data_IF_797099209847
#
_entry.id   IF_797099209847
#
_cell.length_a   1.000
_cell.length_b   1.000
_cell.length_c   1.000
_cell.angle_alpha   90.00
_cell.angle_beta   90.00
_cell.angle_gamma   90.00
#
_symmetry.space_group_name_H-M   'P 1'
#
loop_
_entity.id
_entity.type
_entity.pdbx_description
1 polymer ?
#
# COMPACT_ATOMS: atom_id res chain seq x y z
N UNK A 1 -3.50 -5.28 23.44
CA UNK A 1 -2.76 -5.57 22.19
C UNK A 1 -2.94 -5.09 21.20
N UNK A 2 -2.21 -4.44 20.57
CA UNK A 2 -2.34 -3.75 19.08
C UNK A 2 -3.05 -4.56 18.57
N UNK A 3 -4.16 -4.50 17.64
CA UNK A 3 -4.32 -5.32 16.59
C UNK A 3 -3.94 -5.39 15.88
N UNK A 4 -3.77 -6.26 14.73
CA UNK A 4 -3.26 -6.57 13.14
C UNK A 4 -4.48 -6.37 12.39
N UNK A 5 -3.86 -4.86 11.77
CA UNK A 5 -4.84 -4.81 10.49
C UNK A 5 -4.41 -5.30 8.98
N UNK A 6 -5.72 -5.30 8.03
CA UNK A 6 -5.55 -6.09 6.85
C UNK A 6 -6.06 -4.85 5.57
N UNK A 7 -4.92 -4.47 4.93
CA UNK A 7 -5.39 -3.33 3.77
C UNK A 7 -5.42 -3.94 2.88
N UNK A 8 -6.66 -3.94 1.60
CA UNK A 8 -6.98 -4.48 0.26
C UNK A 8 -7.02 -3.31 -0.54
N UNK A 9 -5.70 -3.56 -1.52
CA UNK A 9 -5.63 -2.94 -2.85
C UNK A 9 -4.77 -1.27 -1.94
N UNK A 10 -3.21 -1.63 -3.14
CA UNK A 10 -2.26 -0.81 -2.69
C UNK A 10 -2.61 0.73 -3.72
N UNK A 11 -3.52 1.08 -4.03
CA UNK A 11 -3.90 2.07 -4.62
C UNK A 11 -3.52 3.57 -3.70
N UNK A 12 -4.15 4.83 -3.79
CA UNK A 12 -4.00 6.15 -3.01
C UNK A 12 -4.72 5.99 -1.62
N UNK A 13 -6.03 5.18 -1.86
CA UNK A 13 -6.57 4.88 -0.31
C UNK A 13 -5.55 3.88 0.56
N UNK A 14 -5.55 3.09 0.07
CA UNK A 14 -5.06 1.83 0.91
C UNK A 14 -3.28 1.94 1.63
N UNK A 15 -2.60 3.01 0.34
CA UNK A 15 -1.44 3.48 0.76
C UNK A 15 -1.83 4.59 1.85
N UNK A 16 -2.63 5.46 1.89
CA UNK A 16 -2.79 6.35 2.80
C UNK A 16 -3.30 5.40 4.27
N UNK A 17 -4.36 4.77 4.06
CA UNK A 17 -4.80 3.45 5.16
C UNK A 17 -4.09 3.19 6.19
N UNK A 18 -2.96 2.71 5.26
CA UNK A 18 -1.60 1.77 5.86
C UNK A 18 -0.54 2.56 6.50
N UNK A 19 -0.19 4.19 5.76
CA UNK A 19 0.55 4.73 6.84
C UNK A 19 0.15 5.43 8.37
N UNK A 20 -1.19 5.65 7.88
CA UNK A 20 -1.84 5.98 8.89
C UNK A 20 -1.95 4.82 10.53
N UNK A 21 -2.47 3.64 9.85
CA UNK A 21 -2.53 2.46 10.80
C UNK A 21 -1.16 1.97 11.43
N UNK A 22 -0.03 2.65 10.82
CA UNK A 22 1.32 2.52 10.98
C UNK A 22 2.03 3.25 11.64
N UNK A 23 1.48 4.87 11.75
CA UNK A 23 1.75 5.84 12.47
C UNK A 23 1.42 5.65 13.78
N UNK A 24 0.03 4.70 14.09
CA UNK A 24 -0.78 4.74 15.14
C UNK A 24 -0.06 3.15 16.09
N UNK A 25 0.93 2.77 15.50
CA UNK A 25 1.70 1.74 15.60
C UNK A 25 0.39 0.50 15.86
N UNK A 26 -0.22 0.22 14.82
CA UNK A 26 -0.85 -0.82 14.60
C UNK A 26 0.25 -1.75 13.55
N UNK A 27 -0.02 -3.14 13.72
CA UNK A 27 0.46 -4.24 12.84
C UNK A 27 -0.29 -3.91 11.42
N UNK A 28 0.25 -3.81 10.22
CA UNK A 28 -0.69 -3.41 9.15
C UNK A 28 0.37 -4.50 7.77
N UNK A 29 -0.64 -5.25 7.41
CA UNK A 29 -0.11 -5.95 5.80
C UNK A 29 -1.06 -5.80 5.06
N UNK A 30 -0.61 -4.76 3.95
CA UNK A 30 -1.57 -4.46 2.33
C UNK A 30 -1.31 -5.15 1.29
N UNK A 31 -2.32 -5.88 0.71
CA UNK A 31 -2.74 -6.85 -0.51
C UNK A 31 -3.04 -5.92 -2.18
N UNK A 32 -2.47 -6.39 -2.79
CA UNK A 32 -2.44 -5.68 -4.13
C UNK A 32 -2.51 -6.81 -4.94
N UNK A 33 -3.52 -6.66 -5.85
CA UNK A 33 -3.94 -7.80 -6.80
C UNK A 33 -3.02 -7.89 -8.51
N UNK A 34 -2.65 -6.48 -8.33
CA UNK A 34 -1.59 -6.07 -9.22
C UNK A 34 -0.32 -6.75 -9.00
N UNK A 35 0.29 -6.44 -10.17
CA UNK A 35 2.18 -6.13 -9.96
C UNK A 35 3.06 -5.75 -9.10
N UNK A 36 2.11 -4.28 -8.56
CA UNK A 36 2.97 -2.98 -8.46
C UNK A 36 1.83 -2.31 -7.37
N UNK A 37 2.49 -1.35 -6.60
CA UNK A 37 1.63 -0.32 -5.91
C UNK A 37 0.95 1.02 -7.03
N UNK A 38 0.05 1.82 -6.49
CA UNK A 38 -0.58 3.14 -7.19
C UNK A 38 -1.78 2.33 -7.52
N UNK A 39 -2.63 1.21 -7.33
CA UNK A 39 -4.10 1.23 -7.92
C UNK A 39 -4.10 1.83 -9.08
N UNK A 40 -5.29 2.61 -9.29
CA UNK A 40 -5.45 3.77 -10.66
C UNK A 40 -4.39 4.77 -11.06
N UNK A 41 -3.28 5.49 -10.19
CA UNK A 41 -2.40 5.63 -10.50
C UNK A 41 -1.09 5.02 -11.58
N UNK A 42 -1.00 4.35 -11.35
CA UNK A 42 -0.26 2.98 -12.28
C UNK A 42 -0.84 3.24 -13.39
N UNK A 43 -0.16 3.96 -14.12
CA UNK A 43 -0.55 3.68 -15.92
C UNK A 43 0.17 1.88 -16.06
N UNK A 44 -0.94 1.48 -16.80
CA UNK A 44 -0.66 -0.08 -17.45
C UNK A 44 -0.14 -0.36 -18.34
N UNK A 45 0.61 -0.13 -19.25
CA UNK A 45 0.60 -0.13 -20.68
C UNK A 45 0.57 -1.70 -20.79
N UNK A 46 0.95 -2.77 -20.37
CA UNK A 46 0.87 -4.23 -20.22
C UNK A 46 0.20 -4.50 -19.04
N UNK A 47 -1.18 -5.61 -19.33
CA UNK A 47 -1.46 -6.39 -18.03
C UNK A 47 -0.63 -7.18 -17.50
N UNK A 48 -0.82 -7.46 -16.01
CA UNK A 48 -0.02 -8.24 -15.12
C UNK A 48 -0.06 -9.55 -15.67
N UNK A 49 0.75 -9.90 -16.06
CA UNK A 49 0.84 -11.65 -16.69
C UNK A 49 0.99 -12.12 -15.40
N UNK A 50 -0.61 -12.75 -15.11
CA UNK A 50 -0.90 -14.02 -14.23
C UNK A 50 -1.60 -12.95 -13.09
N UNK A 51 -2.39 -13.74 -11.72
CA UNK A 51 -3.42 -13.82 -11.01
C UNK A 51 -2.58 -13.81 -9.52
N UNK A 52 -1.16 -12.69 -9.79
CA UNK A 52 -0.02 -12.83 -8.71
C UNK A 52 -0.87 -11.77 -7.91
N UNK A 53 -0.76 -11.57 -6.73
CA UNK A 53 -1.14 -10.89 -5.21
C UNK A 53 -0.11 -11.05 -4.50
N UNK A 54 0.65 -9.29 -4.55
CA UNK A 54 1.43 -9.33 -3.56
C UNK A 54 1.02 -9.16 -2.43
N UNK A 55 1.71 -9.02 -1.43
CA UNK A 55 1.99 -8.89 -0.42
C UNK A 55 2.74 -7.94 -0.02
N UNK A 56 2.52 -7.06 0.47
CA UNK A 56 3.26 -5.49 1.38
C UNK A 56 3.01 -5.76 2.70
N UNK A 57 4.63 -5.62 2.85
CA UNK A 57 5.23 -5.32 4.23
C UNK A 57 5.71 -4.06 4.68
N UNK A 58 4.57 -3.16 5.92
CA UNK A 58 5.68 -1.99 5.65
C UNK A 58 5.85 -1.79 7.15
N UNK A 59 7.30 -2.09 7.30
CA UNK A 59 7.92 -1.81 8.46
C UNK A 59 8.39 -0.10 8.06
N UNK A 60 8.31 0.36 9.36
CA UNK A 60 8.11 1.81 9.59
C UNK A 60 9.31 2.51 8.82
N UNK A 61 10.08 2.17 8.04
CA UNK A 61 11.66 2.72 7.80
C UNK A 61 11.06 2.82 6.25
N UNK A 62 10.07 2.43 5.62
CA UNK A 62 9.92 2.60 3.95
C UNK A 62 9.04 3.18 3.60
N UNK A 63 8.38 4.28 4.28
CA UNK A 63 7.07 4.77 4.44
C UNK A 63 7.55 5.99 4.56
N UNK A 64 9.14 6.71 5.34
CA UNK A 64 9.25 7.76 5.60
C UNK A 64 10.18 8.56 4.16
N UNK A 65 10.29 7.67 3.36
CA UNK A 65 10.41 8.32 1.75
C UNK A 65 9.67 8.42 0.71
N UNK A 66 8.54 7.87 1.07
CA UNK A 66 7.40 7.12 0.24
C UNK A 66 6.03 8.41 0.72
N UNK A 67 6.57 9.55 1.68
CA UNK A 67 6.05 10.81 1.06
C UNK A 67 6.41 11.29 0.01
N UNK A 68 5.77 10.80 -1.25
CA UNK A 68 5.95 11.30 -2.08
C UNK A 68 5.57 12.60 -2.23
N UNK A 69 5.46 13.33 -2.79
CA UNK A 69 5.40 14.85 -3.25
C UNK A 69 4.07 14.76 -3.77
N UNK A 70 3.05 14.21 -3.33
CA UNK A 70 1.60 13.67 -4.05
C UNK A 70 0.64 14.03 -2.72
N UNK A 71 0.84 15.51 -2.33
CA UNK A 71 -0.34 16.24 -1.99
C UNK A 71 -1.51 15.43 -2.08
N UNK A 72 -2.41 14.99 -1.72
CA UNK A 72 -3.65 14.34 -1.56
C UNK A 72 -4.41 15.83 -1.66
N UNK A 73 -4.40 16.52 -2.65
CA UNK A 73 -5.21 17.37 -3.43
C UNK A 73 -6.50 16.68 -3.67
#
# INVERSE_FOLDING_TARGET
MPGRICVIGAGASGLAATKTCLEYGFQVVCFEKSCDIGGLWRYKPDPCPGLNFKNFYFSGIFFSKLTFNFCIF
#
